data_IF_078968204168
#
_entry.id   IF_078968204168
#
_cell.length_a   1.000
_cell.length_b   1.000
_cell.length_c   1.000
_cell.angle_alpha   90.00
_cell.angle_beta   90.00
_cell.angle_gamma   90.00
#
_symmetry.space_group_name_H-M   'P 1'
#
loop_
_entity.id
_entity.type
_entity.pdbx_description
1 polymer ?
#
# COMPACT_ATOMS: atom_id res chain seq x y z
N UNK A 1 -12.65 -17.27 9.24
CA UNK A 1 -11.71 -17.77 7.86
C UNK A 1 -10.38 -17.24 8.42
N UNK A 2 -9.21 -17.96 8.96
CA UNK A 2 -7.77 -17.16 9.49
C UNK A 2 -7.13 -16.24 8.82
N UNK A 3 -6.91 -14.87 9.10
CA UNK A 3 -6.45 -13.47 8.52
C UNK A 3 -4.33 -13.84 8.32
N UNK A 4 -4.21 -15.04 9.19
CA UNK A 4 -3.26 -15.52 9.28
C UNK A 4 -1.98 -16.00 8.21
N UNK A 5 -2.49 -16.57 7.04
CA UNK A 5 -1.88 -16.84 6.06
C UNK A 5 -1.36 -16.11 5.25
N UNK A 6 -1.82 -14.74 4.71
CA UNK A 6 -1.81 -13.37 3.78
C UNK A 6 -0.41 -12.83 5.05
N UNK A 7 -0.64 -12.55 6.57
CA UNK A 7 0.20 -12.11 6.88
C UNK A 7 1.67 -12.46 7.03
N UNK A 8 1.35 -13.94 7.10
CA UNK A 8 3.04 -14.74 7.12
C UNK A 8 3.79 -14.86 5.41
N UNK A 9 2.52 -15.03 4.73
CA UNK A 9 2.86 -15.12 3.37
C UNK A 9 3.70 -13.14 2.84
N UNK A 10 3.57 -12.43 3.45
CA UNK A 10 3.84 -11.18 3.75
C UNK A 10 4.85 -10.64 3.75
N UNK A 11 5.18 -11.13 5.18
CA UNK A 11 6.32 -11.29 6.00
C UNK A 11 7.25 -12.08 5.53
N UNK A 12 6.94 -12.70 4.32
CA UNK A 12 8.25 -13.60 4.05
C UNK A 12 8.66 -13.09 3.02
N UNK A 13 7.43 -12.56 1.49
CA UNK A 13 7.60 -12.28 0.12
C UNK A 13 8.07 -10.29 0.39
N UNK A 14 7.73 -9.86 1.57
CA UNK A 14 7.97 -8.58 1.41
C UNK A 14 8.59 -8.06 2.62
N UNK A 15 9.91 -8.95 2.87
CA UNK A 15 10.92 -8.86 4.25
C UNK A 15 11.57 -7.66 4.05
N UNK A 16 11.64 -6.96 3.19
CA UNK A 16 12.20 -5.75 2.94
C UNK A 16 11.52 -4.49 2.59
N UNK A 17 10.37 -4.83 3.22
CA UNK A 17 9.28 -3.43 3.56
C UNK A 17 9.11 -3.15 4.92
N UNK A 18 9.41 -1.80 5.27
CA UNK A 18 9.46 -1.09 6.47
C UNK A 18 8.12 -1.47 7.26
N UNK A 19 6.91 -1.48 6.58
CA UNK A 19 5.21 -2.08 6.62
C UNK A 19 4.55 -2.61 5.61
N UNK A 20 3.64 -3.23 6.34
CA UNK A 20 2.38 -3.59 5.11
C UNK A 20 1.36 -3.52 5.30
N UNK A 21 0.24 -3.19 5.02
CA UNK A 21 -1.20 -3.43 5.15
C UNK A 21 -2.10 -3.86 4.15
N UNK A 22 -2.32 -4.76 3.92
CA UNK A 22 -3.73 -5.59 3.02
C UNK A 22 -5.52 -5.38 3.71
N UNK A 23 -5.89 -4.58 2.89
CA UNK A 23 -7.68 -4.75 3.30
C UNK A 23 -8.51 -4.63 1.61
N UNK A 24 -9.57 -4.70 2.06
CA UNK A 24 -10.67 -4.66 0.96
C UNK A 24 -11.49 -3.28 1.20
N UNK A 25 -12.60 -3.22 -0.25
CA UNK A 25 -13.06 -1.85 0.05
C UNK A 25 -14.40 -2.07 0.86
N UNK A 26 -14.70 -2.82 1.63
CA UNK A 26 -15.61 -2.75 3.04
C UNK A 26 -14.52 -2.25 4.49
N UNK A 27 -13.30 -1.83 4.06
CA UNK A 27 -12.58 -1.52 4.82
C UNK A 27 -12.39 -2.69 6.02
N UNK A 28 -12.33 -3.59 5.70
CA UNK A 28 -12.06 -4.96 6.42
C UNK A 28 -10.47 -5.22 5.91
N UNK A 29 -9.56 -4.97 7.07
CA UNK A 29 -8.07 -5.16 7.46
C UNK A 29 -7.75 -7.02 7.10
N UNK A 30 -7.11 -7.39 6.04
CA UNK A 30 -7.01 -8.40 5.65
C UNK A 30 -5.73 -9.36 6.42
N UNK A 31 -4.61 -7.98 6.82
CA UNK A 31 -3.55 -8.40 6.80
C UNK A 31 -2.71 -6.87 7.28
N UNK A 32 -1.83 -7.06 8.37
CA UNK A 32 -1.11 -5.64 8.45
C UNK A 32 0.01 -6.48 9.02
N UNK A 33 0.98 -5.49 9.45
CA UNK A 33 2.66 -4.98 10.14
C UNK A 33 1.97 -4.23 11.57
N UNK A 34 1.26 -3.74 11.62
CA UNK A 34 0.95 -2.32 12.27
C UNK A 34 -0.31 -2.04 12.54
N UNK A 35 -0.91 -1.56 14.03
CA UNK A 35 -2.31 -1.25 14.23
C UNK A 35 -3.09 -0.20 13.17
N UNK A 36 -3.77 -0.49 12.49
CA UNK A 36 -4.31 0.27 11.92
C UNK A 36 -5.42 1.78 11.62
N UNK A 37 -5.09 2.69 11.76
CA UNK A 37 -6.36 3.45 11.63
C UNK A 37 -7.28 3.67 10.52
N UNK A 38 -8.52 3.10 11.26
CA UNK A 38 -9.33 2.69 9.81
C UNK A 38 -9.69 4.14 9.51
N UNK A 39 -9.33 5.20 10.31
CA UNK A 39 -10.06 6.37 9.29
C UNK A 39 -9.19 7.18 7.90
N UNK A 40 -7.89 5.76 8.15
CA UNK A 40 -6.66 6.22 6.44
C UNK A 40 -7.54 5.81 5.45
N UNK A 41 -8.07 4.38 5.58
CA UNK A 41 -8.51 3.46 4.55
C UNK A 41 -9.51 4.50 3.75
N UNK A 42 -10.59 5.06 4.08
CA UNK A 42 -11.35 5.44 3.01
C UNK A 42 -10.29 6.91 2.45
N UNK A 43 -10.01 7.23 2.80
CA UNK A 43 -8.55 8.55 1.56
C UNK A 43 -7.85 7.59 0.85
N UNK A 44 -7.35 6.13 1.43
CA UNK A 44 -6.50 5.39 1.00
C UNK A 44 -7.11 5.29 -0.44
N UNK A 45 -8.18 4.53 -0.54
CA UNK A 45 -9.01 4.38 -1.89
C UNK A 45 -9.03 5.02 -2.52
N UNK A 46 -9.47 6.80 -2.14
CA UNK A 46 -9.56 7.52 -2.60
C UNK A 46 -8.89 8.36 -3.47
N UNK A 47 -7.50 7.76 -3.48
CA UNK A 47 -6.55 8.35 -4.38
C UNK A 47 -6.43 7.61 -5.49
N UNK A 48 -7.33 6.13 -5.82
CA UNK A 48 -7.56 6.28 -7.21
C UNK A 48 -8.86 6.78 -8.08
N UNK A 49 -9.24 7.65 -7.17
CA UNK A 49 -10.24 8.40 -7.47
C UNK A 49 -10.25 9.74 -9.06
N UNK A 50 -8.66 10.34 -8.15
CA UNK A 50 -8.97 11.49 -8.92
C UNK A 50 -7.39 12.07 -8.91
N UNK A 51 -6.65 12.07 -9.86
CA UNK A 51 -5.31 12.51 -9.74
C UNK A 51 -4.95 13.76 -9.36
N UNK A 52 -5.47 14.61 -9.28
CA UNK A 52 -5.15 16.03 -8.84
C UNK A 52 -5.20 16.11 -7.51
N UNK A 53 -6.37 15.67 -6.73
CA UNK A 53 -6.50 15.85 -5.23
C UNK A 53 -5.45 14.60 -4.82
N UNK A 54 -5.18 13.35 -5.32
CA UNK A 54 -4.17 12.45 -4.76
C UNK A 54 -3.04 13.43 -4.66
N UNK A 55 -2.21 13.59 -5.80
CA UNK A 55 -1.10 14.69 -5.96
C UNK A 55 -1.42 15.76 -4.83
N UNK A 56 -2.10 16.35 -4.46
CA UNK A 56 -2.41 17.61 -3.66
C UNK A 56 -2.69 17.46 -1.84
N UNK A 57 -3.23 15.94 -1.79
CA UNK A 57 -3.46 15.27 -0.71
C UNK A 57 -2.70 14.72 -0.29
N UNK A 58 -1.79 13.86 -0.81
CA UNK A 58 -0.82 13.08 -0.86
C UNK A 58 -1.76 11.68 0.32
N UNK A 59 -0.85 10.57 0.22
CA UNK A 59 -1.04 9.25 0.64
C UNK A 59 -0.82 9.62 1.99
N UNK A 60 -1.72 8.67 3.13
CA UNK A 60 -1.31 8.99 4.87
C UNK A 60 -1.51 7.54 5.15
N UNK A 61 -0.34 7.73 5.82
CA UNK A 61 -0.31 6.15 6.42
C UNK A 61 0.57 5.86 7.79
N UNK A 62 -0.17 5.87 9.00
CA UNK A 62 0.10 6.17 10.14
C UNK A 62 0.33 7.42 10.40
N UNK A 63 -0.40 8.41 10.20
CA UNK A 63 0.02 9.69 10.28
C UNK A 63 1.06 10.41 9.61
N UNK A 64 1.46 9.72 8.84
CA UNK A 64 3.11 10.27 7.99
C UNK A 64 2.15 10.32 6.43
N UNK A 65 2.43 11.63 5.94
CA UNK A 65 2.11 11.68 4.62
C UNK A 65 3.53 12.04 3.60
N UNK A 66 3.06 11.05 2.58
CA UNK A 66 3.71 10.83 1.30
C UNK A 66 3.10 11.90 0.46
N UNK A 67 3.92 12.38 -0.53
CA UNK A 67 3.98 13.25 -1.50
C UNK A 67 4.14 12.09 -2.75
N UNK A 68 2.59 12.01 -3.51
CA UNK A 68 2.16 11.58 -4.29
C UNK A 68 3.12 12.13 -5.49
N UNK A 69 4.07 11.47 -6.25
CA UNK A 69 4.79 12.07 -7.37
C UNK A 69 4.09 10.70 -8.81
N UNK A 70 4.40 9.30 -8.43
CA UNK A 70 3.52 8.55 -9.04
C UNK A 70 1.89 8.43 -8.87
N UNK A 71 0.85 8.73 -9.85
CA UNK A 71 -0.68 8.25 -9.67
C UNK A 71 -0.77 7.89 -11.54
N UNK A 72 0.00 6.22 -11.58
CA UNK A 72 -1.12 5.25 -12.91
C UNK A 72 -1.66 4.25 -11.83
N UNK A 73 -2.73 4.52 -12.01
CA UNK A 73 -3.75 3.45 -11.23
C UNK A 73 -3.22 2.03 -12.43
N UNK A 74 -3.12 0.84 -12.25
CA UNK A 74 -3.78 0.44 -10.46
C UNK A 74 -2.73 1.14 -9.52
N UNK A 75 -1.43 1.42 -9.54
CA UNK A 75 -0.60 1.92 -9.21
C UNK A 75 -0.53 3.10 -8.50
N UNK A 76 -0.26 3.74 -7.03
CA UNK A 76 -0.13 4.95 -6.50
C UNK A 76 1.24 4.88 -5.84
N UNK A 77 2.10 5.71 -5.49
CA UNK A 77 2.98 6.32 -5.12
C UNK A 77 3.72 7.24 -4.80
N UNK A 78 4.33 7.58 -3.51
CA UNK A 78 4.72 8.71 -3.42
C UNK A 78 6.15 8.34 -2.50
N UNK A 79 6.79 9.13 -1.88
CA UNK A 79 8.02 9.49 -0.67
C UNK A 79 7.24 10.78 0.07
N UNK A 80 8.04 10.46 1.67
CA UNK A 80 8.23 11.82 2.45
C UNK A 80 8.99 13.04 1.89
N UNK A 81 8.62 13.95 2.15
CA UNK A 81 9.48 15.19 1.81
C UNK A 81 10.23 15.64 3.33
N UNK A 82 11.50 14.79 3.45
CA UNK A 82 12.43 15.42 4.72
C UNK A 82 13.47 16.13 4.28
N UNK A 83 14.00 17.25 5.15
CA UNK A 83 15.43 17.62 4.69
C UNK A 83 16.73 16.69 4.25
N UNK A 84 16.71 15.64 5.18
CA UNK A 84 17.25 14.52 5.42
C UNK A 84 17.02 13.26 3.79
N UNK A 85 17.65 13.38 2.64
CA UNK A 85 17.23 12.40 1.54
C UNK A 85 17.59 10.95 2.43
N UNK A 86 18.84 10.24 3.02
CA UNK A 86 18.43 9.28 3.63
C UNK A 86 17.53 8.92 4.72
N UNK A 87 16.56 9.89 5.39
CA UNK A 87 15.54 9.52 6.13
C UNK A 87 14.26 9.31 4.87
N UNK A 88 13.86 9.71 3.82
CA UNK A 88 13.16 9.68 2.99
C UNK A 88 12.49 8.38 2.86
N UNK A 89 11.27 7.72 3.57
CA UNK A 89 10.08 7.39 3.26
C UNK A 89 9.99 6.98 1.94
N UNK A 90 9.66 5.85 1.29
CA UNK A 90 8.58 5.45 0.19
C UNK A 90 7.47 4.82 0.76
N UNK A 91 6.20 4.85 -0.01
CA UNK A 91 4.97 4.18 0.69
C UNK A 91 4.17 3.97 -1.06
N UNK A 92 3.61 2.75 -1.39
CA UNK A 92 2.99 2.42 -2.45
C UNK A 92 2.06 1.79 -2.23
N UNK A 93 0.78 1.78 -2.73
CA UNK A 93 -0.70 1.27 -2.42
C UNK A 93 -0.96 0.42 -4.18
N UNK A 94 -1.40 -0.47 -3.97
CA UNK A 94 -1.72 -1.21 -5.21
C UNK A 94 -3.40 -1.86 -5.14
N UNK A 95 -4.33 -1.44 -6.53
CA UNK A 95 -5.59 -2.14 -6.11
C UNK A 95 -5.65 -3.08 -7.27
N UNK A 96 -6.16 -4.12 -6.78
CA UNK A 96 -6.85 -5.39 -7.48
C UNK A 96 -8.40 -5.22 -7.53
N UNK A 97 -9.21 -4.79 -8.26
CA UNK A 97 -10.58 -4.61 -9.01
C UNK A 97 -11.09 -5.88 -8.74
N UNK A 98 -10.76 -6.70 -8.98
CA UNK A 98 -11.37 -8.56 -8.69
C UNK A 98 -10.34 -8.86 -7.65
N UNK A 99 -10.30 -8.78 -6.23
CA UNK A 99 -9.93 -9.24 -5.41
C UNK A 99 -10.62 -10.27 -4.55
N UNK A 100 -10.39 -11.01 -3.54
CA UNK A 100 -10.39 -11.90 -2.40
C UNK A 100 -12.35 -12.03 -2.45
N UNK A 101 -12.40 -12.69 -2.50
CA UNK A 101 -14.40 -12.93 -2.81
C UNK A 101 -15.14 -11.87 -3.49
N UNK A 102 -14.17 -11.55 -4.83
CA UNK A 102 -14.92 -10.84 -5.94
C UNK A 102 -14.95 -9.41 -5.73
N UNK A 103 -14.30 -8.87 -4.56
CA UNK A 103 -14.26 -7.83 -3.79
C UNK A 103 -12.98 -6.72 -4.09
N UNK A 104 -13.20 -5.89 -4.54
CA UNK A 104 -11.73 -4.91 -4.75
C UNK A 104 -10.96 -4.61 -3.09
N UNK A 105 -9.84 -5.15 -3.92
CA UNK A 105 -8.59 -5.29 -2.20
C UNK A 105 -7.58 -4.52 -2.90
N UNK A 106 -6.96 -3.66 -1.76
CA UNK A 106 -5.73 -2.92 -1.70
C UNK A 106 -4.30 -3.81 -1.24
N UNK A 107 -3.18 -3.51 -1.62
CA UNK A 107 -2.12 -3.30 -0.69
C UNK A 107 -1.10 -2.43 -1.07
N UNK A 108 -0.84 -1.70 0.25
CA UNK A 108 0.17 -0.95 0.56
C UNK A 108 1.34 -1.55 1.39
N UNK A 109 2.64 -0.57 0.78
CA UNK A 109 3.49 -1.11 1.63
C UNK A 109 4.64 0.22 1.79
N UNK A 110 5.21 0.25 3.02
CA UNK A 110 6.35 1.63 2.89
C UNK A 110 7.29 0.69 3.17
N UNK A 111 8.75 1.47 2.87
CA UNK A 111 10.43 1.32 2.38
C UNK A 111 11.19 2.52 2.73
N UNK A 112 12.03 1.92 3.22
CA UNK A 112 13.10 3.07 3.48
C UNK A 112 14.49 2.86 2.46
N UNK A 113 15.45 3.98 2.78
CA UNK A 113 16.74 2.86 2.09
C UNK A 113 17.40 2.01 2.73
N UNK A 114 18.20 1.27 1.63
CA UNK A 114 18.90 1.60 0.15
C UNK A 114 17.63 1.19 -0.79
N UNK A 115 16.12 0.74 -0.54
CA UNK A 115 15.27 0.35 -1.12
C UNK A 115 14.52 1.10 -2.00
N UNK A 116 14.09 0.93 -2.74
CA UNK A 116 13.80 2.44 -3.71
C UNK A 116 12.09 1.37 -4.66
N UNK A 117 11.41 2.72 -4.63
CA UNK A 117 10.12 2.51 -5.77
C UNK A 117 10.17 1.50 -6.88
N UNK A 118 11.21 1.79 -7.59
CA UNK A 118 11.82 0.89 -8.59
C UNK A 118 12.10 -1.02 -8.14
N UNK A 119 12.11 -1.26 -7.28
CA UNK A 119 12.55 -2.47 -6.46
C UNK A 119 10.84 -3.04 -5.68
N UNK A 120 10.60 -2.30 -5.13
CA UNK A 120 9.20 -2.59 -3.56
C UNK A 120 7.92 -2.53 -4.49
N UNK A 121 7.94 -1.67 -5.66
CA UNK A 121 6.24 -1.66 -6.54
C UNK A 121 6.15 -2.74 -6.77
N UNK A 122 7.22 -3.23 -8.25
CA UNK A 122 7.17 -4.31 -8.58
C UNK A 122 6.69 -5.74 -6.87
N UNK A 123 7.68 -5.89 -6.62
CA UNK A 123 7.60 -6.92 -5.17
C UNK A 123 6.07 -6.90 -4.51
N UNK A 124 5.23 -5.65 -4.61
CA UNK A 124 4.00 -5.50 -3.54
C UNK A 124 2.96 -6.02 -5.11
N UNK A 125 3.09 -5.27 -6.30
CA UNK A 125 2.59 -6.11 -6.96
C UNK A 125 2.17 -7.10 -7.35
N UNK A 126 3.23 -7.77 -7.30
CA UNK A 126 3.49 -9.31 -7.32
C UNK A 126 2.66 -9.96 -6.76
N UNK A 127 3.01 -9.57 -4.87
CA UNK A 127 2.38 -10.22 -3.98
C UNK A 127 1.12 -9.91 -4.26
N UNK A 128 0.07 -8.64 -4.38
CA UNK A 128 -1.23 -8.78 -4.20
C UNK A 128 -1.63 -9.45 -5.46
N UNK A 129 -1.43 -9.51 -6.70
CA UNK A 129 -1.56 -10.47 -7.45
C UNK A 129 -1.93 -11.67 -7.55
N UNK A 130 -0.47 -12.12 -6.96
CA UNK A 130 -0.84 -13.90 -6.38
C UNK A 130 -1.84 -14.11 -5.07
N UNK A 131 -1.75 -13.22 -4.11
CA UNK A 131 -2.01 -13.45 -2.94
C UNK A 131 -3.61 -12.73 -2.49
N UNK A 132 -3.92 -11.88 -3.29
CA UNK A 132 -5.41 -10.96 -3.53
C UNK A 132 -6.17 -10.90 -4.33
N UNK A 133 -5.85 -11.44 -5.29
CA UNK A 133 -6.49 -11.53 -7.00
C UNK A 133 -6.99 -13.31 -6.64
N UNK A 134 -8.93 -12.57 -6.96
CA UNK A 134 -9.42 -13.40 -7.42
C UNK A 134 -9.22 -14.59 -8.43
N UNK A 135 -8.82 -16.09 -8.11
CA UNK A 135 -8.81 -17.03 -9.15
C UNK A 135 -10.03 -17.58 -9.93
#
# INVERSE_FOLDING_TARGET
MSQAPIADAAKAALKDASRFLFFNEQGTVLASSFTVDVSELKPLEALFNDRDEAIKHGMVVLGTRYEVHRHHPPLIYGRTMGAVPEESEGSAIYKIEKGLGGQVCYGLITYQMPNISARMVPMLQKFCQEHLEAK
#
